data_IF_618750105181
#
_entry.id   IF_618750105181
#
_cell.length_a   1.000
_cell.length_b   1.000
_cell.length_c   1.000
_cell.angle_alpha   90.00
_cell.angle_beta   90.00
_cell.angle_gamma   90.00
#
_symmetry.space_group_name_H-M   'P 1'
#
loop_
_entity.id
_entity.type
_entity.pdbx_description
1 polymer ?
#
# COMPACT_ATOMS: atom_id res chain seq x y z
N UNK A 1 -38.56 3.43 -63.93
CA UNK A 1 -37.43 4.51 -63.49
C UNK A 1 -37.54 4.69 -61.56
N UNK A 2 -37.35 3.34 -61.21
CA UNK A 2 -37.48 2.95 -59.56
C UNK A 2 -36.06 2.82 -59.44
N UNK A 3 -35.50 1.63 -59.80
CA UNK A 3 -34.21 0.88 -59.52
C UNK A 3 -32.94 1.90 -59.01
N UNK A 4 -33.14 2.85 -60.05
CA UNK A 4 -31.57 3.35 -59.13
C UNK A 4 -31.97 3.96 -58.19
N UNK A 5 -32.53 4.77 -58.19
CA UNK A 5 -32.78 5.40 -56.37
C UNK A 5 -32.26 4.67 -55.32
N UNK A 6 -32.66 3.32 -55.56
CA UNK A 6 -32.17 1.81 -54.02
C UNK A 6 -30.35 1.99 -53.99
N UNK A 7 -30.06 2.09 -55.43
CA UNK A 7 -28.91 1.51 -55.31
C UNK A 7 -27.51 2.74 -55.23
N UNK A 8 -27.70 3.98 -55.09
CA UNK A 8 -27.28 4.80 -54.59
C UNK A 8 -27.35 5.31 -53.43
N UNK A 9 -28.09 5.03 -52.27
CA UNK A 9 -28.87 5.25 -50.99
C UNK A 9 -27.86 4.36 -50.45
N UNK A 10 -27.58 3.02 -50.54
CA UNK A 10 -26.73 2.05 -50.37
C UNK A 10 -25.48 2.19 -50.17
N UNK A 11 -24.68 3.36 -51.31
CA UNK A 11 -23.29 3.44 -51.33
C UNK A 11 -23.22 4.85 -50.46
N UNK A 12 -24.41 5.70 -50.60
CA UNK A 12 -23.89 6.79 -49.44
C UNK A 12 -23.67 5.81 -47.71
N UNK A 13 -24.63 5.10 -47.58
CA UNK A 13 -24.14 4.88 -45.66
C UNK A 13 -23.08 4.36 -45.56
N UNK A 14 -22.33 3.55 -46.40
CA UNK A 14 -20.51 3.07 -46.55
C UNK A 14 -20.10 4.36 -45.86
N UNK A 15 -19.98 5.50 -46.77
CA UNK A 15 -19.52 6.59 -46.60
C UNK A 15 -19.09 6.85 -45.62
N UNK A 16 -20.18 7.07 -44.70
CA UNK A 16 -20.60 7.98 -43.31
C UNK A 16 -19.23 7.10 -42.01
N UNK A 17 -19.28 5.89 -42.50
CA UNK A 17 -18.23 5.36 -41.61
C UNK A 17 -16.73 5.98 -41.59
N UNK A 18 -16.45 6.88 -40.86
CA UNK A 18 -15.01 7.39 -40.48
C UNK A 18 -14.60 6.51 -40.23
N UNK A 19 -13.25 6.86 -39.93
CA UNK A 19 -12.27 5.97 -39.21
C UNK A 19 -12.64 6.01 -37.67
N UNK A 20 -13.06 5.08 -37.27
CA UNK A 20 -13.28 5.44 -35.38
C UNK A 20 -11.68 5.23 -34.50
N UNK A 21 -10.86 6.45 -34.39
CA UNK A 21 -10.41 7.00 -33.48
C UNK A 21 -10.21 6.52 -32.40
N UNK A 22 -10.00 4.80 -32.30
CA UNK A 22 -9.86 4.43 -30.75
C UNK A 22 -8.50 5.50 -30.23
N UNK A 23 -9.42 6.36 -29.86
CA UNK A 23 -8.02 7.33 -28.66
C UNK A 23 -7.28 5.96 -27.68
N UNK A 24 -5.88 5.89 -27.55
CA UNK A 24 -4.67 5.69 -27.22
C UNK A 24 -4.66 6.40 -26.58
N UNK A 25 -5.44 6.05 -24.69
CA UNK A 25 -5.66 6.98 -23.75
C UNK A 25 -4.22 6.07 -23.48
N UNK A 26 -3.05 6.22 -23.05
CA UNK A 26 -1.42 6.00 -22.85
C UNK A 26 -1.47 6.84 -21.44
N UNK A 27 -0.82 5.89 -20.47
CA UNK A 27 -0.89 6.58 -19.32
C UNK A 27 0.44 5.78 -18.42
N UNK A 28 1.27 6.64 -17.74
CA UNK A 28 2.45 5.76 -16.65
C UNK A 28 2.16 5.65 -15.44
N UNK A 29 1.82 4.55 -15.35
CA UNK A 29 1.87 4.22 -14.10
C UNK A 29 3.18 3.64 -12.92
N UNK A 30 3.34 4.35 -12.47
CA UNK A 30 4.69 4.68 -10.83
C UNK A 30 4.05 3.89 -10.24
N UNK A 31 4.98 2.69 -9.96
CA UNK A 31 5.06 1.77 -8.49
C UNK A 31 6.42 2.57 -8.20
N UNK A 32 6.14 2.98 -6.60
CA UNK A 32 7.28 2.84 -5.30
C UNK A 32 7.24 1.83 -4.77
N UNK A 33 8.19 1.57 -4.39
CA UNK A 33 8.21 0.61 -3.20
C UNK A 33 9.92 -0.04 -2.75
N UNK A 34 10.60 -0.63 -1.69
CA UNK A 34 11.47 -1.17 -1.32
C UNK A 34 11.53 -2.42 -0.97
N UNK A 35 12.36 -2.98 -1.23
CA UNK A 35 12.86 -4.50 -1.01
C UNK A 35 13.92 -4.06 0.34
N UNK A 36 13.19 -4.32 1.56
CA UNK A 36 13.66 -4.58 2.63
C UNK A 36 14.10 -5.55 3.42
N UNK A 37 15.04 -5.79 4.30
CA UNK A 37 16.13 -6.61 4.77
C UNK A 37 15.14 -8.07 5.78
N UNK A 38 14.20 -7.14 6.05
CA UNK A 38 13.50 -8.17 7.35
C UNK A 38 11.98 -7.49 7.48
N UNK A 39 11.14 -8.15 8.74
CA UNK A 39 10.55 -7.73 9.46
C UNK A 39 10.76 -6.72 10.63
N UNK A 40 9.96 -6.05 11.54
CA UNK A 40 11.00 -5.45 12.41
C UNK A 40 11.13 -6.46 13.48
N UNK A 41 12.30 -6.53 14.22
CA UNK A 41 12.65 -7.48 15.30
C UNK A 41 12.89 -6.98 16.03
N UNK A 42 12.21 -7.87 17.56
CA UNK A 42 12.13 -7.17 18.91
C UNK A 42 12.53 -7.87 19.85
N UNK A 43 13.41 -7.49 20.91
CA UNK A 43 14.18 -8.15 21.69
C UNK A 43 13.73 -8.23 23.11
N UNK A 44 12.46 -9.21 22.96
CA UNK A 44 11.11 -9.13 24.36
C UNK A 44 11.77 -9.41 25.81
N UNK A 45 12.63 -10.25 25.49
CA UNK A 45 13.46 -10.70 26.77
C UNK A 45 13.31 -10.14 27.91
N UNK A 46 13.27 -8.26 28.23
CA UNK A 46 13.22 -7.60 28.87
C UNK A 46 12.41 -6.22 28.61
N UNK A 47 11.77 -5.68 29.64
CA UNK A 47 11.39 -4.36 29.19
C UNK A 47 12.14 -3.30 30.23
N UNK A 48 12.87 -2.44 29.54
CA UNK A 48 12.28 -1.92 27.87
C UNK A 48 13.00 -2.86 27.02
N UNK A 49 11.95 -2.27 25.58
CA UNK A 49 12.38 -3.91 25.09
C UNK A 49 13.11 -2.60 23.58
N UNK A 50 13.71 -3.58 22.77
CA UNK A 50 14.87 -2.91 21.45
C UNK A 50 13.78 -3.06 20.70
N UNK A 51 13.47 -2.37 19.76
CA UNK A 51 13.21 -2.54 18.75
C UNK A 51 14.32 -1.98 17.33
N UNK A 52 13.95 -3.04 16.21
CA UNK A 52 15.05 -2.77 15.40
C UNK A 52 14.14 -3.17 14.16
N UNK A 53 13.46 -1.76 13.38
CA UNK A 53 12.47 -1.80 12.30
C UNK A 53 13.12 -1.02 11.22
N UNK A 54 12.97 -1.13 9.93
CA UNK A 54 13.00 -0.59 8.99
C UNK A 54 12.49 1.00 8.98
N UNK A 55 12.46 2.21 9.00
CA UNK A 55 11.60 3.07 8.80
C UNK A 55 11.42 3.42 6.93
N UNK A 56 10.14 3.35 6.87
CA UNK A 56 10.07 3.21 4.87
C UNK A 56 9.92 5.04 4.68
N UNK A 57 10.28 6.25 5.51
CA UNK A 57 10.30 6.97 5.21
C UNK A 57 12.11 7.67 4.95
N UNK A 58 12.71 7.03 5.60
CA UNK A 58 14.32 7.21 5.48
C UNK A 58 14.63 6.00 4.58
N UNK A 59 14.36 4.92 4.24
CA UNK A 59 14.92 4.18 4.07
C UNK A 59 16.00 3.17 4.43
N UNK A 60 15.65 3.24 6.07
CA UNK A 60 17.05 3.32 7.45
C UNK A 60 16.49 2.43 8.04
N UNK A 61 17.68 1.23 8.41
CA UNK A 61 16.80 0.75 9.87
C UNK A 61 17.49 1.52 11.08
N UNK A 62 16.41 1.58 11.82
CA UNK A 62 15.99 2.48 12.91
C UNK A 62 16.08 1.62 14.36
N UNK A 63 16.77 2.09 15.02
CA UNK A 63 16.99 0.99 16.43
C UNK A 63 16.39 1.97 17.21
N UNK A 64 15.00 1.97 18.53
CA UNK A 64 14.49 2.69 19.21
C UNK A 64 14.24 1.61 20.65
N UNK A 65 14.12 2.00 21.39
CA UNK A 65 14.49 1.70 22.94
C UNK A 65 13.10 2.11 23.36
N UNK A 66 11.72 1.26 23.47
CA UNK A 66 10.36 1.45 24.40
C UNK A 66 10.50 1.10 25.75
N UNK A 67 9.43 1.65 26.61
CA UNK A 67 9.08 0.78 27.29
C UNK A 67 7.16 0.29 27.14
N UNK A 68 7.22 -0.68 27.27
CA UNK A 68 5.83 -1.41 27.04
C UNK A 68 4.54 -1.33 27.69
N UNK A 69 5.02 -0.87 28.91
CA UNK A 69 3.74 -0.38 29.82
C UNK A 69 4.06 1.67 29.72
N UNK A 70 4.28 2.04 28.81
CA UNK A 70 4.42 3.49 28.60
C UNK A 70 4.30 3.60 27.28
N UNK A 71 2.72 3.82 27.34
CA UNK A 71 2.06 4.45 25.64
C UNK A 71 3.03 5.34 24.78
N UNK A 72 3.54 5.97 25.48
CA UNK A 72 4.18 7.30 24.85
C UNK A 72 5.44 7.41 24.44
N UNK A 73 6.09 5.68 25.03
CA UNK A 73 7.14 5.57 24.23
C UNK A 73 7.14 4.72 22.97
N UNK A 74 5.85 4.45 22.84
CA UNK A 74 5.33 3.76 21.46
C UNK A 74 4.63 4.65 20.37
N UNK A 75 4.69 5.51 20.64
CA UNK A 75 4.36 6.68 19.63
C UNK A 75 5.62 7.05 18.71
N UNK A 76 7.00 7.24 19.01
CA UNK A 76 8.06 7.21 18.75
C UNK A 76 8.71 6.66 17.43
N UNK A 77 7.95 5.43 17.39
CA UNK A 77 8.33 3.79 16.59
C UNK A 77 8.36 4.22 15.15
N UNK A 78 8.55 3.94 13.81
CA UNK A 78 8.14 3.73 12.73
C UNK A 78 7.35 2.74 12.88
N UNK A 79 6.72 2.32 13.64
CA UNK A 79 5.70 1.15 13.95
C UNK A 79 4.63 1.45 14.46
N UNK A 80 3.37 1.09 14.03
CA UNK A 80 2.61 0.60 15.25
C UNK A 80 2.48 -0.41 16.03
N UNK A 81 2.34 -0.02 17.02
CA UNK A 81 2.48 -1.22 18.53
C UNK A 81 0.96 -1.24 18.94
N UNK A 82 0.16 -2.35 18.84
CA UNK A 82 -0.75 -2.67 20.01
C UNK A 82 -0.51 -3.96 20.94
N UNK A 83 -1.23 -3.38 21.88
CA UNK A 83 -0.35 -4.11 23.65
C UNK A 83 -1.70 -5.07 24.06
N UNK A 84 -2.14 -6.69 23.26
CA UNK A 84 -3.08 -7.03 24.02
C UNK A 84 -2.56 -7.47 25.60
N UNK A 85 -3.40 -7.12 26.69
CA UNK A 85 -3.12 -7.80 27.53
C UNK A 85 -4.18 -8.84 28.15
N UNK A 86 -3.33 -10.10 28.64
CA UNK A 86 -4.50 -11.20 28.98
C UNK A 86 -4.71 -10.77 30.83
N UNK A 87 -3.78 -10.10 31.70
CA UNK A 87 -4.02 -10.12 32.79
C UNK A 87 -3.81 -8.65 33.48
N UNK A 88 -4.59 -8.20 34.43
CA UNK A 88 -4.67 -7.10 35.25
C UNK A 88 -3.46 -6.58 35.20
N UNK A 89 -1.89 -7.17 35.95
CA UNK A 89 -0.94 -6.69 36.14
C UNK A 89 -0.14 -6.50 35.28
N UNK A 90 -0.63 -6.88 33.72
CA UNK A 90 -0.01 -6.69 32.49
C UNK A 90 1.35 -7.24 32.41
N UNK A 91 1.27 -9.15 32.67
CA UNK A 91 2.51 -9.55 32.74
C UNK A 91 2.69 -10.86 31.37
N UNK A 92 1.43 -10.60 31.31
CA UNK A 92 1.00 -11.55 29.89
C UNK A 92 0.36 -10.63 28.92
N UNK A 93 0.65 -11.03 27.90
CA UNK A 93 -0.22 -10.67 26.35
C UNK A 93 0.54 -11.02 25.53
N UNK A 94 0.03 -10.47 23.84
CA UNK A 94 0.23 -10.50 22.46
C UNK A 94 0.60 -8.50 22.18
N UNK A 95 1.93 -8.48 21.55
CA UNK A 95 2.58 -7.52 21.19
C UNK A 95 1.83 -7.65 19.68
N UNK A 96 1.19 -6.93 18.83
CA UNK A 96 1.04 -6.76 17.75
C UNK A 96 2.03 -5.65 17.12
N UNK A 97 2.48 -6.01 16.09
CA UNK A 97 3.25 -4.88 15.49
C UNK A 97 2.88 -4.40 13.80
N UNK A 98 3.02 -3.52 13.52
CA UNK A 98 2.47 -3.63 12.03
C UNK A 98 3.37 -2.18 10.99
N UNK A 99 3.72 -2.25 9.96
CA UNK A 99 4.30 -1.54 9.21
C UNK A 99 3.10 -0.41 8.32
N UNK A 100 3.23 0.67 9.17
CA UNK A 100 2.45 1.77 7.97
C UNK A 100 2.56 1.84 6.77
#
# INVERSE_FOLDING_TARGET
>A
MKSLLITCFTTLLITLAGPASADSNSGTITFRGAITNGSCNMNIGQNPVVFDCYDPASGKAVVTTANLMNPKSLTGLPVEVKMHWFNPEKTKGIIEVSYL
#
